data_IF_181758482015
#
_entry.id   IF_181758482015
#
_cell.length_a   1.000
_cell.length_b   1.000
_cell.length_c   1.000
_cell.angle_alpha   90.00
_cell.angle_beta   90.00
_cell.angle_gamma   90.00
#
_symmetry.space_group_name_H-M   'P 1'
#
loop_
_entity.id
_entity.type
_entity.pdbx_description
1 polymer ?
#
# COMPACT_ATOMS: atom_id res chain seq x y z
N UNK A 1 -5.12 -22.77 0.99
CA UNK A 1 -4.48 -21.94 1.50
C UNK A 1 -2.77 -21.54 0.75
N UNK A 2 -2.19 -22.02 1.22
CA UNK A 2 -0.49 -22.23 0.26
C UNK A 2 -0.65 -22.43 -1.01
N UNK A 3 -1.32 -23.05 -1.92
CA UNK A 3 -1.24 -22.57 -3.38
C UNK A 3 -1.95 -21.47 -3.72
N UNK A 4 -3.22 -20.89 -3.34
CA UNK A 4 -3.47 -19.58 -3.48
C UNK A 4 -2.25 -18.53 -3.29
N UNK A 5 -1.93 -18.60 -2.31
CA UNK A 5 -0.86 -17.94 -1.79
C UNK A 5 0.77 -18.25 -2.74
N UNK A 6 0.97 -19.09 -3.47
CA UNK A 6 1.80 -19.63 -4.27
C UNK A 6 1.54 -18.63 -6.23
N UNK A 7 0.01 -18.97 -6.34
CA UNK A 7 -0.62 -18.22 -7.56
C UNK A 7 -0.81 -16.98 -7.12
N UNK A 8 -1.42 -15.92 -6.17
CA UNK A 8 -0.56 -14.79 -5.96
C UNK A 8 0.27 -14.05 -6.01
N UNK A 9 1.62 -15.18 -5.67
CA UNK A 9 2.65 -14.65 -5.62
C UNK A 9 3.68 -14.48 -7.00
N UNK A 10 2.75 -15.10 -8.29
CA UNK A 10 3.33 -15.25 -9.23
C UNK A 10 3.99 -13.89 -9.70
N UNK A 11 4.83 -13.78 -10.44
CA UNK A 11 5.62 -12.79 -11.41
C UNK A 11 4.84 -12.03 -12.28
N UNK A 12 4.01 -13.13 -13.37
CA UNK A 12 3.02 -12.64 -14.48
C UNK A 12 1.92 -12.21 -13.49
N UNK A 13 1.90 -10.78 -13.68
CA UNK A 13 0.07 -10.46 -13.39
C UNK A 13 -1.04 -11.46 -13.35
N UNK A 14 -1.11 -11.63 -15.07
CA UNK A 14 -2.19 -12.50 -15.26
C UNK A 14 -2.59 -13.75 -14.57
N UNK A 15 -1.45 -14.19 -14.16
CA UNK A 15 -1.24 -15.75 -13.57
C UNK A 15 -1.62 -15.41 -11.84
N UNK A 16 -1.22 -14.46 -11.31
CA UNK A 16 -1.63 -13.90 -10.07
C UNK A 16 -3.18 -13.18 -10.09
N UNK A 17 -3.64 -12.43 -10.64
CA UNK A 17 -5.11 -12.55 -10.75
C UNK A 17 -5.89 -13.32 -10.74
N UNK A 18 -6.41 -14.47 -11.22
CA UNK A 18 -6.65 -15.80 -11.28
C UNK A 18 -7.01 -15.78 -10.05
N UNK A 19 -6.33 -15.87 -8.81
CA UNK A 19 -6.81 -16.41 -7.85
C UNK A 19 -7.38 -14.59 -6.65
N UNK A 20 -7.35 -13.34 -7.40
CA UNK A 20 -7.80 -12.66 -6.64
C UNK A 20 -9.49 -12.29 -6.06
N UNK A 21 -10.08 -12.88 -6.93
CA UNK A 21 -11.48 -12.87 -6.91
C UNK A 21 -11.96 -14.00 -5.41
N UNK A 22 -11.23 -15.30 -5.64
CA UNK A 22 -10.98 -16.09 -4.52
C UNK A 22 -10.44 -15.78 -3.13
N UNK A 23 -9.64 -15.18 -3.26
CA UNK A 23 -9.04 -14.28 -1.83
C UNK A 23 -10.13 -13.56 -1.35
N UNK A 24 -10.57 -12.37 -2.29
CA UNK A 24 -11.25 -11.70 -1.37
C UNK A 24 -12.00 -12.13 -1.08
N UNK A 25 -13.32 -13.34 -1.84
CA UNK A 25 -14.29 -13.97 -0.68
C UNK A 25 -13.69 -14.65 0.12
N UNK A 26 -12.41 -14.80 -0.19
CA UNK A 26 -12.18 -16.26 1.10
C UNK A 26 -11.98 -15.32 2.62
N UNK A 27 -11.17 -14.08 2.12
CA UNK A 27 -10.76 -12.87 3.35
C UNK A 27 -11.95 -12.64 4.06
N UNK A 28 -12.93 -12.15 3.07
CA UNK A 28 -14.66 -11.48 3.73
C UNK A 28 -15.36 -13.01 4.63
N UNK A 29 -14.99 -13.87 4.26
CA UNK A 29 -15.28 -14.76 5.16
C UNK A 29 -14.72 -14.95 6.19
N UNK A 30 -13.61 -14.80 6.67
CA UNK A 30 -12.82 -14.43 7.99
C UNK A 30 -12.92 -13.31 8.85
N UNK A 31 -14.28 -12.56 8.07
CA UNK A 31 -14.36 -11.10 9.69
C UNK A 31 -14.26 -11.04 10.81
N UNK A 32 -15.49 -12.18 11.09
CA UNK A 32 -16.06 -12.47 12.26
C UNK A 32 -14.97 -13.13 12.77
N UNK A 33 -14.01 -13.90 12.45
CA UNK A 33 -12.71 -14.71 13.25
C UNK A 33 -11.53 -14.19 13.12
N UNK A 34 -11.59 -13.06 12.33
CA UNK A 34 -9.79 -11.86 12.32
C UNK A 34 -9.31 -11.81 13.22
N UNK A 35 -9.75 -12.01 14.24
CA UNK A 35 -8.77 -12.23 15.46
C UNK A 35 -8.37 -13.34 15.92
N UNK A 36 -8.70 -14.18 15.60
CA UNK A 36 -8.14 -16.04 16.10
C UNK A 36 -6.46 -15.76 14.72
N UNK A 37 -5.79 -16.37 15.98
CA UNK A 37 -4.55 -16.71 15.54
C UNK A 37 -3.87 -17.54 14.31
N UNK A 38 -4.71 -18.27 13.71
CA UNK A 38 -4.89 -19.02 12.28
C UNK A 38 -5.10 -17.90 11.47
N UNK A 39 -6.25 -16.94 11.38
CA UNK A 39 -7.07 -16.23 10.47
C UNK A 39 -5.64 -14.74 10.55
N UNK A 40 -5.43 -14.47 11.81
CA UNK A 40 -4.06 -13.62 11.47
C UNK A 40 -3.17 -14.31 10.93
N UNK A 41 -2.36 -15.46 10.71
CA UNK A 41 -0.74 -15.61 10.26
C UNK A 41 -1.63 -15.79 9.06
N UNK A 42 -2.79 -16.00 8.33
CA UNK A 42 -3.49 -16.09 6.78
C UNK A 42 -3.59 -14.78 6.08
N UNK A 43 -4.26 -14.00 6.96
CA UNK A 43 -4.08 -12.47 6.56
C UNK A 43 -2.86 -11.61 6.16
N UNK A 44 -1.86 -11.93 7.34
CA UNK A 44 -0.62 -10.91 7.35
C UNK A 44 -0.17 -11.73 5.84
N UNK A 45 0.18 -13.04 6.17
CA UNK A 45 0.93 -13.54 4.63
C UNK A 45 0.32 -12.59 2.95
N UNK A 46 -0.91 -12.63 3.21
CA UNK A 46 -2.00 -12.29 2.43
C UNK A 46 -1.21 -10.89 2.10
N UNK A 47 -1.48 -10.01 2.91
CA UNK A 47 -1.25 -8.69 2.87
C UNK A 47 0.24 -8.54 2.43
N UNK A 48 1.40 -9.01 3.24
CA UNK A 48 2.88 -9.01 2.62
C UNK A 48 3.13 -9.44 1.02
N UNK A 49 2.49 -10.85 0.66
CA UNK A 49 2.77 -10.72 -0.82
C UNK A 49 1.63 -9.92 -1.66
N UNK A 50 0.61 -9.19 -1.25
CA UNK A 50 -0.14 -8.37 -2.05
C UNK A 50 1.05 -6.88 -2.04
N UNK A 51 2.18 -6.29 -0.75
CA UNK A 51 2.85 -5.59 -0.85
C UNK A 51 3.87 -5.85 -1.85
N UNK A 52 4.43 -7.04 -2.17
CA UNK A 52 5.92 -7.47 -2.77
C UNK A 52 5.11 -7.49 -4.55
N UNK A 53 4.39 -7.56 -4.62
CA UNK A 53 3.35 -7.94 -5.46
C UNK A 53 3.34 -6.32 -6.77
N UNK A 54 2.89 -5.17 -5.39
CA UNK A 54 2.98 -3.80 -5.68
C UNK A 54 4.04 -3.08 -6.71
N UNK A 55 5.50 -3.99 -6.40
CA UNK A 55 6.46 -3.68 -6.71
C UNK A 55 6.39 -4.00 -8.51
N UNK A 56 6.67 -2.62 -9.03
CA UNK A 56 6.23 -3.50 -10.92
C UNK A 56 7.95 -3.85 -11.13
N UNK A 57 7.44 -4.80 -12.58
CA UNK A 57 8.98 -5.42 -12.71
C UNK A 57 10.21 -4.60 -13.56
N UNK A 58 10.83 -5.19 -13.21
CA UNK A 58 12.51 -4.72 -13.80
C UNK A 58 12.12 -4.38 -15.31
N UNK A 59 11.10 -5.54 -15.83
CA UNK A 59 11.13 -5.21 -17.41
C UNK A 59 10.55 -4.23 -17.73
N UNK A 60 9.76 -3.15 -17.23
CA UNK A 60 8.23 -2.49 -17.31
C UNK A 60 9.35 -0.84 -16.79
N UNK A 61 8.94 0.15 -17.63
CA UNK A 61 9.20 1.32 -17.41
C UNK A 61 8.65 1.82 -15.84
N UNK A 62 9.11 2.69 -15.23
CA UNK A 62 8.48 3.33 -13.97
C UNK A 62 7.84 4.98 -14.48
N UNK A 63 8.00 5.06 -15.69
CA UNK A 63 8.34 6.10 -16.16
C UNK A 63 7.10 6.46 -17.35
N UNK A 64 6.85 4.68 -17.83
CA UNK A 64 6.32 4.34 -18.88
C UNK A 64 5.14 4.27 -18.78
N UNK A 65 4.24 4.82 -20.26
CA UNK A 65 2.70 5.05 -20.46
C UNK A 65 1.99 3.95 -21.30
N UNK A 66 2.94 2.57 -21.68
CA UNK A 66 2.40 1.33 -22.22
C UNK A 66 0.99 0.71 -22.21
N UNK A 67 0.90 -0.47 -22.80
CA UNK A 67 -0.17 -1.05 -22.44
C UNK A 67 0.41 -1.88 -21.50
N UNK A 68 1.30 -2.58 -21.22
CA UNK A 68 1.93 -3.46 -20.22
C UNK A 68 2.05 -2.92 -18.62
N UNK A 69 2.23 -1.28 -18.74
CA UNK A 69 2.28 -0.40 -17.53
C UNK A 69 0.90 -0.07 -17.19
N UNK A 70 0.03 -0.16 -17.91
CA UNK A 70 -1.20 0.07 -18.15
C UNK A 70 -2.24 -0.85 -16.99
N UNK A 71 -1.81 -2.19 -17.88
CA UNK A 71 -2.44 -3.43 -17.11
C UNK A 71 -1.35 -3.49 -15.69
N UNK A 72 -0.40 -3.39 -16.20
CA UNK A 72 -0.14 -3.50 -14.42
C UNK A 72 -0.71 -2.86 -13.33
N UNK A 73 -1.10 -1.12 -13.89
CA UNK A 73 -1.61 -0.19 -13.16
C UNK A 73 -2.88 -1.00 -12.48
N UNK A 74 -3.60 -1.93 -13.60
CA UNK A 74 -5.02 -2.32 -13.10
C UNK A 74 -4.73 -3.15 -12.27
N UNK A 75 -3.77 -4.50 -12.59
CA UNK A 75 -3.54 -5.28 -11.73
C UNK A 75 -3.64 -4.90 -10.10
N UNK A 76 -2.45 -3.76 -9.74
CA UNK A 76 -2.10 -2.87 -8.46
C UNK A 76 -3.74 -2.02 -7.89
N UNK A 77 -5.01 -2.20 -8.67
CA UNK A 77 -5.79 -2.34 -8.56
C UNK A 77 -6.73 -2.98 -7.98
N UNK A 78 -6.40 -4.22 -8.26
CA UNK A 78 -6.78 -5.97 -7.79
C UNK A 78 -6.07 -5.71 -6.47
N UNK A 79 -4.59 -5.68 -6.38
CA UNK A 79 -4.38 -5.45 -5.24
C UNK A 79 -4.28 -4.73 -3.75
N UNK A 80 -4.83 -3.78 -4.25
CA UNK A 80 -5.57 -2.99 -3.81
C UNK A 80 -6.83 -3.22 -2.54
N UNK A 81 -7.96 -3.71 -3.86
CA UNK A 81 -9.24 -4.24 -3.25
C UNK A 81 -9.10 -5.23 -2.49
N UNK A 82 -7.59 -5.89 -2.56
CA UNK A 82 -7.69 -7.13 -1.32
C UNK A 82 -7.09 -6.51 -0.02
N UNK A 83 -6.27 -5.63 0.12
CA UNK A 83 -5.63 -5.03 1.22
C UNK A 83 -7.17 -4.07 2.02
N UNK A 84 -7.88 -3.41 1.12
CA UNK A 84 -8.96 -2.53 1.45
C UNK A 84 -10.19 -3.96 2.54
N UNK A 85 -10.20 -4.88 1.75
CA UNK A 85 -11.04 -5.84 2.65
C UNK A 85 -10.48 -6.43 3.56
N UNK A 86 -9.03 -6.11 4.11
CA UNK A 86 -8.39 -6.78 5.11
C UNK A 86 -8.05 -5.46 5.70
N UNK A 87 -7.85 -4.62 5.75
CA UNK A 87 -7.85 -2.59 6.28
C UNK A 87 -9.02 -2.85 6.77
N UNK A 88 -10.01 -3.01 6.60
CA UNK A 88 -11.22 -2.46 6.65
C UNK A 88 -11.63 -3.73 8.25
N UNK A 89 -11.00 -4.28 8.25
CA UNK A 89 -11.02 -5.46 9.43
C UNK A 89 -9.88 -5.61 10.59
N UNK A 90 -8.94 -5.56 9.97
CA UNK A 90 -7.70 -5.66 10.57
C UNK A 90 -6.21 -4.01 10.49
N UNK A 91 -6.69 -3.38 10.44
CA UNK A 91 -6.08 -1.98 10.51
C UNK A 91 -4.39 -2.05 10.49
N UNK A 92 -4.10 -3.05 11.78
CA UNK A 92 -3.21 -3.34 12.16
C UNK A 92 -2.19 -4.21 11.35
N UNK A 93 -2.55 -4.93 10.52
CA UNK A 93 -2.17 -5.85 9.68
C UNK A 93 -1.74 -4.93 8.28
N UNK A 94 -2.14 -4.06 8.22
CA UNK A 94 -1.92 -2.93 6.67
C UNK A 94 -0.77 -1.98 7.72
N UNK A 95 -1.10 -1.21 8.34
CA UNK A 95 -0.11 0.14 8.94
C UNK A 95 0.85 -0.93 9.57
N UNK A 96 1.15 -2.10 10.34
CA UNK A 96 2.63 -2.08 10.79
C UNK A 96 3.42 -2.14 9.75
N UNK A 97 3.32 -2.79 8.57
CA UNK A 97 3.84 -3.87 7.55
C UNK A 97 4.15 -1.95 6.18
N UNK A 98 3.09 -1.07 6.60
CA UNK A 98 3.90 -0.09 5.95
C UNK A 98 4.26 0.69 6.53
N UNK A 99 4.48 0.85 7.91
CA UNK A 99 5.54 1.93 8.72
C UNK A 99 6.99 1.16 8.36
N UNK A 100 6.98 -0.07 8.36
CA UNK A 100 8.70 -0.89 7.94
C UNK A 100 9.11 -0.79 6.63
N UNK A 101 7.80 -0.11 5.37
CA UNK A 101 8.38 0.56 4.01
C UNK A 101 9.08 1.85 4.09
N UNK A 102 7.80 2.40 4.81
CA UNK A 102 8.50 3.81 5.26
C UNK A 102 9.85 3.79 5.89
N UNK A 103 9.85 3.08 6.57
CA UNK A 103 11.14 3.36 7.38
C UNK A 103 12.42 2.90 6.74
N UNK A 104 12.08 1.79 5.51
CA UNK A 104 13.59 1.16 4.35
C UNK A 104 13.81 2.61 3.71
N UNK A 105 12.05 3.65 3.41
CA UNK A 105 13.04 4.80 2.49
C UNK A 105 14.07 5.60 3.48
N UNK A 106 13.36 6.22 4.61
CA UNK A 106 14.68 6.80 5.42
C UNK A 106 15.61 6.17 5.87
N UNK A 107 16.09 4.85 5.97
CA UNK A 107 16.98 4.21 6.13
C UNK A 107 18.16 3.93 4.56
N UNK A 108 17.25 4.15 3.05
CA UNK A 108 17.83 4.06 1.90
C UNK A 108 18.62 5.82 1.66
N UNK A 109 18.53 6.52 2.07
CA UNK A 109 19.25 8.05 1.97
C UNK A 109 17.77 8.87 1.30
N UNK A 110 16.65 8.32 1.97
CA UNK A 110 15.93 9.01 1.72
C UNK A 110 15.35 8.48 0.55
N UNK A 111 15.54 7.29 0.13
CA UNK A 111 15.35 6.37 -0.86
C UNK A 111 16.01 6.42 -2.43
N UNK A 112 17.24 7.41 -1.93
CA UNK A 112 18.19 7.57 -3.21
C UNK A 112 19.09 6.50 -3.65
N UNK A 113 19.03 5.39 -2.22
CA UNK A 113 20.24 3.95 -2.59
C UNK A 113 18.83 3.07 -3.26
N UNK A 114 17.61 3.18 -3.21
CA UNK A 114 16.48 2.33 -3.13
C UNK A 114 16.42 1.88 -5.38
N UNK A 115 15.79 0.83 -5.30
CA UNK A 115 15.25 0.87 -6.79
C UNK A 115 14.42 1.62 -6.92
N UNK A 116 14.06 2.30 -7.76
CA UNK A 116 13.03 3.25 -8.36
C UNK A 116 11.65 2.25 -8.29
N UNK A 117 11.57 1.16 -8.98
CA UNK A 117 10.06 0.77 -9.15
C UNK A 117 10.12 0.28 -7.48
N UNK A 118 10.88 0.43 -6.26
CA UNK A 118 10.17 -0.25 -5.19
C UNK A 118 10.21 0.91 -4.34
N UNK A 119 10.60 1.97 -4.32
CA UNK A 119 10.59 3.39 -3.73
C UNK A 119 8.90 4.19 -4.58
N UNK A 120 8.89 3.63 -6.00
CA UNK A 120 7.58 4.31 -6.52
C UNK A 120 6.33 3.49 -5.63
N UNK A 121 6.73 1.84 -5.71
CA UNK A 121 5.55 1.15 -5.02
C UNK A 121 5.04 1.63 -3.79
N UNK A 122 6.55 1.89 -2.82
CA UNK A 122 5.83 2.91 -1.53
C UNK A 122 5.35 3.47 -1.60
N UNK A 123 5.45 4.80 -2.32
CA UNK A 123 4.74 5.43 -2.44
C UNK A 123 3.44 5.96 -2.80
N UNK A 124 3.62 5.10 -4.05
CA UNK A 124 2.22 4.70 -4.49
C UNK A 124 1.27 4.16 -3.57
N UNK A 125 1.67 3.03 -2.80
CA UNK A 125 0.61 2.40 -1.30
C UNK A 125 0.64 3.59 -0.50
N UNK A 126 1.44 4.51 0.07
CA UNK A 126 0.91 5.56 0.62
C UNK A 126 0.00 6.33 0.12
N UNK A 127 -0.06 6.72 -1.05
CA UNK A 127 -0.49 7.58 -1.95
C UNK A 127 -1.95 6.98 -1.46
N UNK A 128 -2.16 5.74 -1.95
CA UNK A 128 -3.75 4.76 -1.54
C UNK A 128 -3.94 4.29 -0.76
N UNK A 129 -3.27 4.81 0.53
CA UNK A 129 -3.79 4.10 2.18
C UNK A 129 -5.56 4.58 2.27
N UNK A 130 -6.13 5.67 1.48
CA UNK A 130 -7.36 5.99 1.79
C UNK A 130 -8.20 5.00 0.89
N UNK A 131 -7.78 4.13 0.67
CA UNK A 131 -8.27 3.46 -0.24
C UNK A 131 -8.28 2.08 0.32
N UNK A 132 -7.05 2.08 0.98
CA UNK A 132 -6.66 0.35 1.75
C UNK A 132 -7.65 0.72 3.77
N UNK A 133 -7.11 1.85 4.04
CA UNK A 133 -8.49 2.09 5.72
C UNK A 133 -9.09 2.33 5.67
N UNK A 134 -10.17 2.35 6.62
CA UNK A 134 -11.50 2.68 6.81
C UNK A 134 -10.92 5.00 6.75
N UNK A 135 -11.83 5.62 5.92
CA UNK A 135 -11.63 6.49 5.62
C UNK A 135 -11.70 8.02 7.19
N UNK A 136 -12.38 7.28 7.81
CA UNK A 136 -12.60 7.79 9.18
C UNK A 136 -11.22 7.63 9.86
N UNK A 137 -10.31 7.06 9.76
CA UNK A 137 -8.83 7.14 10.40
C UNK A 137 -8.03 8.42 10.28
N UNK A 138 -8.37 9.24 9.57
CA UNK A 138 -8.20 11.02 9.65
C UNK A 138 -8.41 11.73 10.62
N UNK A 139 -9.62 11.21 11.36
CA UNK A 139 -10.21 11.88 12.74
C UNK A 139 -9.68 11.45 13.95
N UNK A 140 -8.67 10.07 14.32
CA UNK A 140 -8.95 9.04 15.17
C UNK A 140 -7.53 9.52 15.04
N UNK A 141 -6.80 10.19 16.56
CA UNK A 141 -5.54 10.60 16.44
C UNK A 141 -4.55 9.32 17.51
N UNK A 142 -5.21 8.05 17.59
CA UNK A 142 -4.87 7.29 19.03
C UNK A 142 -4.49 5.56 17.70
N UNK A 143 -3.94 4.78 18.44
CA UNK A 143 -3.94 3.51 18.11
C UNK A 143 -3.31 3.52 16.47
N UNK A 144 -3.84 2.38 15.97
CA UNK A 144 -3.74 1.91 14.55
C UNK A 144 -3.81 3.08 13.40
N UNK A 145 -5.07 3.80 13.28
CA UNK A 145 -5.76 4.32 12.87
C UNK A 145 -5.30 6.02 13.09
N UNK A 146 -4.38 6.59 13.84
CA UNK A 146 -3.65 7.68 14.11
C UNK A 146 -2.15 7.41 13.46
N UNK A 147 -1.54 6.06 13.76
CA UNK A 147 -0.49 5.93 12.89
C UNK A 147 -0.49 5.64 11.65
N UNK A 148 -1.45 5.12 11.11
CA UNK A 148 -1.60 4.96 9.96
C UNK A 148 -2.02 6.18 9.30
N UNK A 149 -2.80 7.76 9.49
CA UNK A 149 -2.68 8.87 9.21
C UNK A 149 -1.76 9.69 9.21
N UNK A 150 -0.39 9.14 10.21
CA UNK A 150 1.33 9.43 9.91
C UNK A 150 2.04 9.30 9.20
N UNK A 151 1.84 8.00 8.15
CA UNK A 151 2.24 7.79 7.16
C UNK A 151 2.68 8.66 6.04
N UNK A 152 1.52 8.88 5.76
CA UNK A 152 1.68 10.35 4.61
C UNK A 152 3.03 11.44 5.17
N UNK A 153 2.75 11.78 6.35
CA UNK A 153 3.85 12.94 6.84
C UNK A 153 5.15 12.42 6.58
N UNK A 154 5.11 10.97 7.44
CA UNK A 154 6.69 10.44 7.50
C UNK A 154 7.25 9.44 6.17
N UNK A 155 6.78 9.53 4.96
CA UNK A 155 7.10 9.34 3.80
C UNK A 155 7.35 10.77 3.63
N UNK A 156 6.80 11.77 3.44
CA UNK A 156 7.54 12.95 2.86
C UNK A 156 8.52 13.61 3.49
N UNK A 157 8.67 13.53 4.82
CA UNK A 157 9.24 13.66 6.19
C UNK A 157 11.02 12.95 5.28
N UNK A 158 11.03 11.82 5.24
CA UNK A 158 11.90 11.14 5.11
C UNK A 158 12.19 10.78 3.02
N UNK A 159 11.85 11.03 2.70
CA UNK A 159 12.25 11.04 1.35
C UNK A 159 12.98 12.23 0.93
N UNK A 160 14.01 11.81 -0.22
CA UNK A 160 14.78 13.00 -0.75
C UNK A 160 14.61 12.54 -2.17
N UNK A 161 13.99 13.91 -3.51
CA UNK A 161 13.57 13.95 -4.40
C UNK A 161 15.18 14.30 -4.91
N UNK A 162 15.41 13.21 -5.96
CA UNK A 162 16.99 13.20 -6.65
C UNK A 162 16.54 13.15 -8.18
N UNK A 163 15.57 13.36 -8.74
CA UNK A 163 15.31 13.52 -10.43
C UNK A 163 15.48 12.33 -10.90
N UNK A 164 15.67 11.08 -10.28
CA UNK A 164 15.66 9.71 -11.16
C UNK A 164 14.51 9.40 -11.50
N UNK A 165 13.12 9.43 -11.69
CA UNK A 165 11.97 9.33 -12.33
C UNK A 165 10.85 10.17 -12.19
N UNK A 166 10.13 10.78 -12.77
CA UNK A 166 8.91 11.74 -13.27
C UNK A 166 7.86 11.33 -12.30
N UNK A 167 7.25 9.88 -12.55
CA UNK A 167 6.52 9.44 -11.45
C UNK A 167 6.39 9.48 -9.92
N UNK A 168 7.73 9.28 -9.54
CA UNK A 168 7.99 9.49 -8.02
C UNK A 168 7.74 10.70 -8.07
N UNK A 169 8.04 11.82 -8.42
CA UNK A 169 8.09 13.27 -8.19
C UNK A 169 6.11 13.46 -8.31
N UNK A 170 5.95 13.46 -9.53
CA UNK A 170 4.25 13.29 -9.26
C UNK A 170 3.39 13.06 -7.68
N UNK A 171 3.67 11.54 -7.69
CA UNK A 171 3.31 10.96 -6.87
C UNK A 171 3.74 11.79 -5.66
N UNK A 172 4.95 11.81 -5.31
CA UNK A 172 5.58 12.92 -4.04
C UNK A 172 4.18 13.79 -3.57
N UNK A 173 4.36 14.80 -4.88
CA UNK A 173 3.27 16.00 -4.63
C UNK A 173 1.94 15.49 -4.62
N UNK A 174 1.31 14.38 -5.42
CA UNK A 174 0.09 13.61 -4.94
C UNK A 174 0.04 13.41 -3.09
N UNK A 175 1.02 12.52 -3.09
CA UNK A 175 0.56 12.54 -1.16
C UNK A 175 0.55 13.98 -0.40
N UNK A 176 1.36 15.06 -1.10
CA UNK A 176 1.54 16.41 -0.25
C UNK A 176 -0.08 17.20 -0.29
N UNK A 177 -0.76 17.08 -1.43
CA UNK A 177 -1.79 17.67 -2.16
C UNK A 177 -3.26 16.69 -0.56
N UNK A 178 -2.60 15.39 -0.80
CA UNK A 178 -3.68 14.66 -0.28
C UNK A 178 -3.56 14.80 1.08
N UNK A 179 -2.14 14.94 1.86
CA UNK A 179 -1.90 15.03 3.07
C UNK A 179 -2.01 17.19 3.32
N UNK A 180 -2.60 17.80 2.63
CA UNK A 180 -3.13 19.11 2.71
C UNK A 180 -4.59 18.81 2.96
N UNK A 181 -5.11 17.97 2.53
CA UNK A 181 -6.74 17.46 2.80
C UNK A 181 -6.84 17.08 3.83
N UNK A 182 -5.86 16.02 4.09
CA UNK A 182 -6.10 15.71 5.56
C UNK A 182 -5.98 16.93 6.74
N UNK A 183 -5.02 17.82 6.51
CA UNK A 183 -4.26 18.80 7.39
C UNK A 183 -5.60 20.06 7.73
N UNK A 184 -6.17 20.00 7.01
CA UNK A 184 -7.58 21.07 6.77
C UNK A 184 -8.80 20.45 7.74
N UNK A 185 -8.97 18.84 7.80
CA UNK A 185 -9.40 18.60 8.96
C UNK A 185 -9.05 18.40 10.08
N UNK A 186 -7.60 18.67 10.31
CA UNK A 186 -6.89 18.95 11.49
C UNK A 186 -7.23 20.60 12.21
N UNK A 187 -7.73 21.04 11.39
CA UNK A 187 -7.85 22.85 11.73
C UNK A 187 -9.17 23.17 12.25
N UNK A 188 -10.03 22.62 11.21
CA UNK A 188 -11.27 23.07 11.58
C UNK A 188 -12.08 22.05 12.81
N UNK A 189 -11.58 21.68 14.17
CA UNK A 189 -11.70 21.18 14.99
C UNK A 189 -11.47 21.59 15.94
N UNK A 190 -10.57 22.61 15.82
CA UNK A 190 -9.65 23.70 16.75
C UNK A 190 -10.66 24.89 16.83
N UNK A 191 -11.27 25.21 17.03
CA UNK A 191 -12.65 26.14 17.01
C UNK A 191 -13.49 25.82 17.97
#
# INVERSE_FOLDING_TARGET
MDSLLLVLDNEDPDLSELVIYTLRSYVAVLKDKCMEEKATSVLSRIVSVCLRRFVISEELDVDGLGEDEIEFADYRKELRGILNTIGNMRVDLIVAPMEALVAEVAASGGGTAMPIARLEAIVQLVHGLVEIIPANFVNVKEGWMGRGAQLPVNLLTSMQLDGRSASVHVLYFEVVALSSLFFNGYFFLKE
#
